data_IF_363587945218
#
_entry.id   IF_363587945218
#
_cell.length_a   1.000
_cell.length_b   1.000
_cell.length_c   1.000
_cell.angle_alpha   90.00
_cell.angle_beta   90.00
_cell.angle_gamma   90.00
#
_symmetry.space_group_name_H-M   'P 1'
#
loop_
_entity.id
_entity.type
_entity.pdbx_description
1 polymer ?
#
# COMPACT_ATOMS: atom_id res chain seq x y z
N UNK A 1 15.56 -3.92 11.11
CA UNK A 1 14.62 -4.39 11.27
C UNK A 1 13.39 -3.48 10.52
N UNK A 2 13.41 -4.37 9.68
CA UNK A 2 12.74 -3.64 8.06
C UNK A 2 11.49 -3.53 8.63
N UNK A 3 10.64 -2.73 7.62
CA UNK A 3 8.98 -2.43 7.71
C UNK A 3 8.49 -3.50 6.74
N UNK A 4 7.46 -4.49 7.31
CA UNK A 4 6.52 -5.22 6.78
C UNK A 4 5.22 -4.32 6.21
N UNK A 5 5.43 -4.40 4.32
CA UNK A 5 4.62 -4.09 3.48
C UNK A 5 4.18 -5.02 3.14
N UNK A 6 2.77 -4.85 2.61
CA UNK A 6 1.61 -5.59 2.03
C UNK A 6 0.55 -4.80 1.14
N UNK A 7 0.81 -5.45 -0.60
CA UNK A 7 -0.39 -4.80 -1.41
C UNK A 7 -1.38 -5.69 -1.01
N UNK A 8 -2.50 -5.11 -0.89
CA UNK A 8 -4.02 -5.18 -1.42
C UNK A 8 -4.21 -5.01 -2.06
N UNK A 9 -5.10 -6.10 -3.18
CA UNK A 9 -5.76 -6.16 -4.37
C UNK A 9 -6.98 -6.27 -4.35
N UNK A 10 -7.49 -5.14 -3.40
CA UNK A 10 -9.54 -5.16 -2.83
C UNK A 10 -9.66 -3.64 -3.70
N UNK A 11 -10.62 -3.49 -4.27
CA UNK A 11 -10.69 -2.15 -5.09
C UNK A 11 -11.94 -1.16 -4.16
N UNK A 12 -11.07 -0.43 -3.15
CA UNK A 12 -11.92 0.43 -1.95
C UNK A 12 -11.65 1.45 -2.45
N UNK A 13 -12.55 2.26 -1.69
CA UNK A 13 -12.54 4.01 -1.69
C UNK A 13 -11.41 4.20 -0.29
N UNK A 14 -10.69 5.14 -0.67
CA UNK A 14 -9.82 5.35 0.44
C UNK A 14 -9.96 5.18 2.24
N UNK A 15 -11.16 5.36 2.18
CA UNK A 15 -11.37 5.92 3.96
C UNK A 15 -12.05 4.06 3.73
N UNK A 16 -12.12 3.54 2.93
CA UNK A 16 -12.47 1.88 3.32
C UNK A 16 -10.93 0.86 3.19
N UNK A 17 -10.15 1.58 2.65
CA UNK A 17 -8.77 1.11 2.15
C UNK A 17 -8.61 1.13 3.92
N UNK A 18 -8.37 2.65 4.35
CA UNK A 18 -7.92 2.97 6.14
C UNK A 18 -8.34 2.00 6.92
N UNK A 19 -9.43 1.81 6.44
CA UNK A 19 -10.61 1.01 7.73
C UNK A 19 -10.03 -0.49 7.33
N UNK A 20 -9.73 -1.00 6.84
CA UNK A 20 -9.28 -2.42 6.18
C UNK A 20 -8.24 -3.01 6.41
N UNK A 21 -7.57 -1.85 6.41
CA UNK A 21 -5.62 -1.84 6.86
C UNK A 21 -5.54 -1.43 8.00
N UNK A 22 -6.41 -1.11 9.05
CA UNK A 22 -6.31 -0.86 10.53
C UNK A 22 -7.31 -2.58 11.33
N UNK A 23 -7.99 -2.90 10.10
CA UNK A 23 -8.20 -4.08 11.34
C UNK A 23 -7.75 -5.17 10.72
N UNK A 24 -7.27 -5.32 9.59
CA UNK A 24 -6.52 -6.47 8.73
C UNK A 24 -4.86 -6.89 9.11
N UNK A 25 -4.54 -5.39 9.31
CA UNK A 25 -2.96 -5.55 8.56
C UNK A 25 -2.77 -4.25 9.99
N UNK A 26 -1.97 -3.02 9.70
CA UNK A 26 -1.50 -2.42 10.66
C UNK A 26 -2.19 -1.10 11.00
N UNK A 27 -1.54 -0.22 9.22
CA UNK A 27 -2.17 0.67 8.67
C UNK A 27 -1.90 1.26 7.04
N UNK A 28 -2.79 1.97 6.16
CA UNK A 28 -2.19 2.40 5.24
C UNK A 28 -0.68 3.00 4.93
N UNK A 29 -0.04 2.81 4.04
CA UNK A 29 1.49 2.68 4.23
C UNK A 29 1.61 4.34 4.00
N UNK A 30 2.80 4.98 5.13
CA UNK A 30 3.16 6.64 4.86
C UNK A 30 4.24 6.21 4.17
N UNK A 31 4.92 6.93 3.03
CA UNK A 31 5.93 6.82 2.31
C UNK A 31 7.03 7.64 2.39
N UNK A 32 8.22 7.42 3.45
CA UNK A 32 8.97 8.34 3.65
C UNK A 32 10.36 8.68 2.87
N UNK A 33 10.39 8.72 1.83
CA UNK A 33 11.23 9.58 1.04
C UNK A 33 11.43 8.13 -0.01
N UNK A 34 12.69 8.55 -0.84
CA UNK A 34 13.20 7.39 -2.17
C UNK A 34 13.60 6.19 -2.64
N UNK A 35 13.84 5.83 -1.15
CA UNK A 35 14.39 4.32 -0.76
C UNK A 35 13.26 3.71 -0.90
N UNK A 36 12.11 4.19 0.03
CA UNK A 36 10.89 3.76 0.26
C UNK A 36 9.88 3.61 -1.27
N UNK A 37 9.88 4.42 -1.85
CA UNK A 37 9.38 4.41 -3.35
C UNK A 37 10.15 3.63 -4.10
N UNK A 38 11.16 3.49 -4.48
CA UNK A 38 11.56 2.04 -4.97
C UNK A 38 11.46 0.64 -4.86
N UNK A 39 11.06 0.47 -3.04
CA UNK A 39 10.85 -0.87 -2.85
C UNK A 39 9.60 -0.84 -2.97
N UNK A 40 8.61 0.01 -3.10
CA UNK A 40 7.00 0.21 -3.53
C UNK A 40 7.11 -0.04 -4.75
N UNK A 41 7.63 0.52 -5.84
CA UNK A 41 7.65 0.31 -7.21
C UNK A 41 8.35 -1.02 -7.64
N UNK A 42 8.99 -1.70 -7.33
CA UNK A 42 9.14 -3.08 -7.64
C UNK A 42 7.88 -4.10 -7.22
N UNK A 43 7.62 -4.00 -5.97
CA UNK A 43 6.70 -4.85 -5.08
C UNK A 43 5.49 -4.50 -5.97
N UNK A 44 4.65 -3.63 -6.92
CA UNK A 44 3.69 -3.23 -7.78
C UNK A 44 3.74 -3.76 -8.94
N UNK A 45 5.14 -3.87 -9.58
CA UNK A 45 5.28 -3.96 -10.58
C UNK A 45 5.75 -5.93 -10.39
N UNK A 46 5.39 -6.51 -9.94
CA UNK A 46 5.45 -7.96 -9.04
C UNK A 46 4.12 -8.30 -8.67
N UNK A 47 3.07 -7.05 -8.43
CA UNK A 47 2.19 -7.94 -8.14
C UNK A 47 0.78 -9.07 -8.61
N UNK A 48 0.40 -9.52 -8.12
CA UNK A 48 -0.04 -11.07 -8.48
C UNK A 48 -1.52 -10.95 -8.94
N UNK A 49 -2.17 -9.51 -9.28
CA UNK A 49 -3.39 -9.22 -9.99
C UNK A 49 -3.36 -7.64 -10.28
N UNK A 50 -4.68 -7.65 -11.47
CA UNK A 50 -4.77 -6.42 -11.78
C UNK A 50 -4.72 -5.03 -11.02
N UNK A 51 -3.48 -4.15 -11.42
CA UNK A 51 -3.75 -2.83 -10.41
C UNK A 51 -4.88 -1.93 -11.12
N UNK A 52 -5.17 -0.86 -10.54
CA UNK A 52 -5.47 0.29 -11.17
C UNK A 52 -4.55 1.14 -11.43
N UNK A 53 -5.12 2.58 -12.10
CA UNK A 53 -3.95 3.49 -12.70
C UNK A 53 -3.55 4.55 -10.76
N UNK A 54 -4.12 4.24 -10.16
CA UNK A 54 -3.90 5.00 -8.44
C UNK A 54 -3.76 3.82 -7.18
N UNK A 55 -2.83 3.98 -6.45
CA UNK A 55 -2.84 3.03 -5.16
C UNK A 55 -3.24 4.19 -3.87
N UNK A 56 -3.69 3.44 -3.11
CA UNK A 56 -4.42 4.09 -1.43
C UNK A 56 -2.97 3.87 -1.34
N UNK A 57 -2.30 5.27 -0.42
CA UNK A 57 -1.31 5.20 0.68
C UNK A 57 -1.89 6.37 1.67
N UNK A 58 -1.05 6.25 3.34
CA UNK A 58 -1.64 6.88 4.24
C UNK A 58 -1.39 8.61 3.68
N UNK A 59 -2.28 9.31 4.21
CA UNK A 59 -2.61 10.99 3.70
C UNK A 59 -1.70 11.23 5.08
N UNK A 60 -0.56 11.69 5.33
CA UNK A 60 0.11 12.73 6.47
C UNK A 60 -1.02 14.01 6.55
#
# INVERSE_FOLDING_TARGET
MGRNITLVGKRLCWSDALLYCRDFHWDLLNIRGPEEQEIIDEMVSSAPFSLTSHLWVGLH
#
